data_IF_457093481753
#
_entry.id   IF_457093481753
#
_cell.length_a   1.000
_cell.length_b   1.000
_cell.length_c   1.000
_cell.angle_alpha   90.00
_cell.angle_beta   90.00
_cell.angle_gamma   90.00
#
_symmetry.space_group_name_H-M   'P 1'
#
loop_
_entity.id
_entity.type
_entity.pdbx_description
1 polymer ?
#
# COMPACT_ATOMS: atom_id res chain seq x y z
N UNK A 1 1.18 -14.98 15.65
CA UNK A 1 1.23 -13.63 16.02
C UNK A 1 2.23 -12.12 14.81
N UNK A 2 1.67 -12.28 14.43
CA UNK A 2 1.77 -10.80 13.21
C UNK A 2 2.77 -9.82 13.94
N UNK A 3 4.15 -9.83 14.30
CA UNK A 3 4.68 -8.61 15.19
C UNK A 3 4.95 -7.67 13.87
N UNK A 4 3.84 -7.20 13.64
CA UNK A 4 4.00 -5.62 12.64
C UNK A 4 4.63 -4.55 13.86
N UNK A 5 5.66 -4.12 13.14
CA UNK A 5 6.04 -2.59 13.33
C UNK A 5 4.64 -1.94 12.55
N UNK A 6 4.02 -0.98 13.38
CA UNK A 6 2.79 -0.45 12.97
C UNK A 6 2.97 0.87 12.08
N UNK A 7 4.27 0.61 11.44
CA UNK A 7 4.51 1.80 10.10
C UNK A 7 5.18 1.29 8.82
N UNK A 8 4.70 -0.30 8.62
CA UNK A 8 4.94 -0.97 7.93
C UNK A 8 4.20 -1.41 7.02
N UNK A 9 3.39 -0.95 6.12
CA UNK A 9 1.64 -1.30 5.38
C UNK A 9 2.01 -2.37 4.37
N UNK A 10 1.14 -3.72 4.59
CA UNK A 10 1.43 -4.74 3.54
C UNK A 10 0.13 -4.39 3.02
N UNK A 11 0.10 -3.61 1.56
CA UNK A 11 -0.84 -4.32 0.72
C UNK A 11 -1.35 -5.81 0.27
N UNK A 12 -2.60 -6.24 1.02
CA UNK A 12 -2.92 -7.70 0.53
C UNK A 12 -2.97 -7.79 -0.64
N UNK A 13 -2.60 -9.22 -1.48
CA UNK A 13 -3.27 -9.72 -2.92
C UNK A 13 -4.42 -9.81 -3.11
N UNK A 14 -5.22 -9.76 -2.11
CA UNK A 14 -6.54 -10.03 -2.18
C UNK A 14 -7.61 -9.42 -0.95
N UNK A 15 -8.88 -8.87 -0.97
CA UNK A 15 -9.56 -8.70 0.12
C UNK A 15 -10.62 -9.80 -0.06
N UNK A 16 -11.50 -9.92 1.39
CA UNK A 16 -13.03 -10.87 1.20
C UNK A 16 -14.16 -9.51 1.63
N UNK A 17 -14.94 -9.64 0.89
CA UNK A 17 -16.25 -8.66 0.43
C UNK A 17 -17.45 -9.66 0.93
N UNK A 18 -18.32 -10.07 1.75
CA UNK A 18 -19.42 -10.58 1.86
C UNK A 18 -19.15 -11.93 1.72
N UNK A 19 -17.92 -12.73 2.11
CA UNK A 19 -17.64 -14.11 1.84
C UNK A 19 -17.22 -14.82 0.07
N UNK A 20 -16.81 -12.97 -0.45
CA UNK A 20 -16.22 -13.60 -1.74
C UNK A 20 -14.85 -12.36 -1.82
N UNK A 21 -13.96 -13.32 -2.58
CA UNK A 21 -12.18 -13.00 -2.62
C UNK A 21 -12.12 -12.11 -4.11
N UNK A 22 -11.93 -10.68 -3.64
CA UNK A 22 -11.93 -10.32 -4.64
C UNK A 22 -9.89 -9.76 -5.20
N UNK A 23 -9.44 -9.31 -5.88
CA UNK A 23 -7.96 -8.96 -6.35
C UNK A 23 -7.98 -7.81 -5.66
N UNK A 24 -6.61 -7.69 -5.15
CA UNK A 24 -6.66 -6.10 -5.12
C UNK A 24 -5.94 -5.29 -6.43
N UNK A 25 -6.46 -5.02 -6.85
CA UNK A 25 -5.63 -4.30 -8.32
C UNK A 25 -5.84 -2.80 -8.51
N UNK A 26 -5.97 -1.93 -7.54
CA UNK A 26 -6.01 -0.59 -7.07
C UNK A 26 -5.77 0.29 -5.93
N UNK A 27 -5.19 1.19 -6.05
CA UNK A 27 -4.92 1.93 -4.88
C UNK A 27 -5.75 3.42 -5.18
N UNK A 28 -6.69 3.95 -4.34
CA UNK A 28 -7.77 4.70 -4.60
C UNK A 28 -6.81 5.85 -4.34
N UNK A 29 -7.77 6.95 -5.09
CA UNK A 29 -7.46 8.33 -4.94
C UNK A 29 -7.82 8.80 -3.01
N UNK A 30 -6.34 9.16 -2.79
CA UNK A 30 -6.23 9.60 -1.28
C UNK A 30 -6.81 8.70 -0.15
N UNK A 31 -5.85 7.00 -0.50
CA UNK A 31 -5.99 6.01 0.02
C UNK A 31 -5.52 6.26 1.19
N UNK A 32 -4.25 6.57 0.92
CA UNK A 32 -3.46 6.91 2.23
C UNK A 32 -3.00 8.00 2.54
N UNK A 33 -3.59 9.22 2.81
CA UNK A 33 -3.79 10.09 2.94
C UNK A 33 -3.69 10.98 4.34
N UNK A 34 -2.67 11.94 4.50
CA UNK A 34 -3.29 12.55 5.83
C UNK A 34 -4.18 12.53 6.22
N UNK A 35 -5.13 12.13 6.32
CA UNK A 35 -6.34 12.46 7.14
C UNK A 35 -6.58 11.73 8.23
N UNK A 36 -5.81 10.53 8.95
CA UNK A 36 -5.70 10.43 10.09
C UNK A 36 -4.02 10.30 10.48
N UNK A 37 -3.89 10.72 11.49
CA UNK A 37 -2.82 10.62 12.42
C UNK A 37 -1.98 9.27 12.52
N UNK A 38 -2.69 8.16 12.19
CA UNK A 38 -2.21 6.52 12.20
C UNK A 38 -1.06 6.99 10.58
N UNK A 39 -1.86 7.01 9.62
CA UNK A 39 -0.88 7.28 8.39
C UNK A 39 0.28 8.09 8.29
N UNK A 40 0.35 9.28 9.41
CA UNK A 40 1.17 9.48 9.40
C UNK A 40 3.10 9.05 10.04
N UNK A 41 2.48 7.56 10.92
CA UNK A 41 4.04 6.85 11.26
C UNK A 41 4.34 6.13 9.89
N UNK A 42 3.69 5.78 8.91
CA UNK A 42 4.04 5.03 7.81
C UNK A 42 5.55 5.62 7.24
N UNK A 43 6.13 4.15 7.81
CA UNK A 43 7.75 4.63 7.02
C UNK A 43 7.65 3.83 5.72
N UNK A 44 7.50 2.52 6.24
CA UNK A 44 7.41 1.83 4.21
C UNK A 44 5.79 1.39 3.99
N UNK A 45 5.76 1.18 2.48
CA UNK A 45 4.62 0.38 2.35
C UNK A 45 5.31 -0.68 1.18
N UNK A 46 4.71 -1.63 1.31
CA UNK A 46 5.15 -2.85 0.03
C UNK A 46 3.37 -2.75 -0.52
N UNK A 47 3.77 -2.71 -1.80
CA UNK A 47 3.06 -2.75 -3.36
C UNK A 47 2.81 -4.17 -3.74
N UNK A 48 1.65 -4.90 -3.66
CA UNK A 48 1.80 -6.29 -4.01
C UNK A 48 1.37 -6.62 -5.20
N UNK A 49 2.22 -7.55 -6.19
CA UNK A 49 1.64 -8.25 -7.44
C UNK A 49 0.37 -7.90 -8.30
N UNK A 50 -0.09 -7.70 -7.38
CA UNK A 50 -1.55 -7.80 -8.48
C UNK A 50 -2.08 -6.01 -8.41
N UNK A 51 -1.26 -4.99 -7.77
CA UNK A 51 -1.37 -3.88 -7.76
C UNK A 51 -1.29 -3.50 -9.55
N UNK A 52 -1.64 -2.94 -10.27
CA UNK A 52 -1.30 -2.21 -11.47
C UNK A 52 -1.80 -0.89 -11.50
N UNK A 53 -2.58 -0.03 -10.53
CA UNK A 53 -3.17 0.98 -10.92
C UNK A 53 -2.52 1.98 -9.17
N UNK A 54 -2.45 2.91 -8.94
CA UNK A 54 -2.26 3.84 -7.94
C UNK A 54 -2.85 5.17 -8.44
N UNK A 55 -4.03 5.43 -8.09
CA UNK A 55 -4.29 7.04 -8.36
C UNK A 55 -3.77 8.22 -7.51
N UNK A 56 -4.21 9.43 -8.11
CA UNK A 56 -3.85 10.91 -7.90
C UNK A 56 -4.09 10.83 -6.07
N UNK A 57 -2.83 11.02 -5.27
CA UNK A 57 -2.44 11.66 -4.20
C UNK A 57 -2.76 10.25 -3.50
N UNK A 58 -2.29 9.17 -3.77
CA UNK A 58 -3.14 8.07 -3.03
C UNK A 58 -2.00 7.81 -1.76
N UNK A 59 -0.75 8.12 -1.62
CA UNK A 59 0.26 8.50 -0.75
C UNK A 59 0.54 9.66 -0.11
N UNK A 60 -0.56 10.77 -0.30
CA UNK A 60 -0.17 12.19 0.19
C UNK A 60 -0.04 12.46 1.32
N UNK A 61 0.87 13.58 1.70
CA UNK A 61 1.34 13.91 3.05
C UNK A 61 2.12 12.65 4.22
N UNK A 62 2.06 11.60 3.68
CA UNK A 62 2.98 10.56 4.68
C UNK A 62 4.35 11.04 4.65
N UNK A 63 4.27 11.99 5.57
CA UNK A 63 5.86 12.40 5.82
C UNK A 63 6.76 12.02 6.22
N UNK A 64 6.41 10.83 6.95
CA UNK A 64 7.84 9.58 7.16
C UNK A 64 8.26 8.41 6.56
N UNK A 65 7.44 8.51 5.25
CA UNK A 65 7.55 7.00 4.47
C UNK A 65 8.44 7.56 3.30
N UNK A 66 9.51 6.51 3.86
CA UNK A 66 11.11 6.51 3.42
C UNK A 66 10.92 5.53 2.28
N UNK A 67 10.54 4.38 2.15
CA UNK A 67 10.68 3.71 0.87
C UNK A 67 9.39 3.29 1.03
N UNK A 68 9.46 2.77 -0.62
CA UNK A 68 8.33 1.83 -1.35
C UNK A 68 9.17 0.28 -1.45
N UNK A 69 8.22 -0.89 -0.98
CA UNK A 69 8.91 -2.15 -1.79
C UNK A 69 7.75 -2.82 -2.32
N UNK A 70 8.27 -3.16 -4.14
CA UNK A 70 7.30 -3.29 -4.84
C UNK A 70 7.28 -4.98 -4.93
N UNK A 71 6.86 -5.72 -4.96
CA UNK A 71 6.63 -7.27 -5.47
C UNK A 71 7.50 -7.63 -6.71
N UNK A 72 8.21 -8.56 -6.18
CA UNK A 72 9.69 -8.98 -7.58
C UNK A 72 8.21 -9.03 -8.93
N UNK A 73 7.17 -10.05 -8.65
CA UNK A 73 6.15 -10.46 -9.47
C UNK A 73 5.01 -9.36 -10.19
N UNK A 74 5.48 -8.04 -9.50
CA UNK A 74 4.75 -7.07 -10.08
C UNK A 74 5.18 -6.47 -11.09
N UNK A 75 4.05 -6.54 -12.02
CA UNK A 75 4.35 -6.40 -13.82
C UNK A 75 4.27 -4.95 -13.97
N UNK A 76 3.87 -3.99 -13.33
CA UNK A 76 3.25 -2.84 -13.17
C UNK A 76 4.27 -1.20 -12.79
N UNK A 77 4.92 -1.94 -11.71
CA UNK A 77 6.13 -0.90 -11.16
C UNK A 77 7.16 -1.43 -10.73
N UNK A 78 8.21 -0.80 -9.84
CA UNK A 78 9.37 -1.16 -9.88
C UNK A 78 9.93 0.00 -8.71
N UNK A 79 11.05 -0.71 -7.63
CA UNK A 79 11.59 0.95 -7.06
C UNK A 79 12.55 1.41 -8.50
N UNK A 80 13.02 2.68 -7.90
CA UNK A 80 14.07 3.19 -8.50
C UNK A 80 14.89 3.07 -6.70
N UNK A 81 16.33 2.61 -7.23
CA UNK A 81 17.13 2.79 -6.44
C UNK A 81 17.79 3.91 -6.67
#
# INVERSE_FOLDING_TARGET
VYQENDKDVVLPETVEIDGKTYPLTTIDENAFTWTSPAYSEIESIKISKNIKSINSKAFRCLSKLKKFIVDDENKFFTTID
#
